data_IF_240982426008
#
_entry.id   IF_240982426008
#
_cell.length_a   1.000
_cell.length_b   1.000
_cell.length_c   1.000
_cell.angle_alpha   90.00
_cell.angle_beta   90.00
_cell.angle_gamma   90.00
#
_symmetry.space_group_name_H-M   'P 1'
#
loop_
_entity.id
_entity.type
_entity.pdbx_description
1 polymer ?
#
# COMPACT_ATOMS: atom_id res chain seq x y z
N UNK A 1 -11.57 -58.18 5.55
CA UNK A 1 -10.83 -57.59 6.95
C UNK A 1 -9.80 -57.05 7.00
N UNK A 2 -9.66 -55.63 7.05
CA UNK A 2 -10.02 -54.67 7.66
C UNK A 2 -9.51 -54.87 9.23
N UNK A 3 -8.77 -54.08 9.49
CA UNK A 3 -8.09 -52.52 9.46
C UNK A 3 -6.48 -52.39 9.68
N UNK A 4 -5.89 -51.62 9.39
CA UNK A 4 -5.85 -50.07 9.26
C UNK A 4 -4.79 -49.51 8.08
N UNK A 5 -5.43 -48.53 7.76
CA UNK A 5 -4.17 -47.75 7.71
C UNK A 5 -3.56 -46.25 8.13
N UNK A 6 -2.72 -46.55 8.58
CA UNK A 6 -2.19 -45.30 9.87
C UNK A 6 -2.36 -43.89 9.00
N UNK A 7 -3.30 -43.06 9.20
CA UNK A 7 -3.79 -41.62 8.85
C UNK A 7 -3.40 -40.96 9.53
N UNK A 8 -1.86 -40.41 9.80
CA UNK A 8 -1.08 -39.86 9.96
C UNK A 8 -0.94 -38.53 8.89
N UNK A 9 -2.14 -37.78 9.08
CA UNK A 9 -2.57 -36.59 8.35
C UNK A 9 -1.74 -35.65 9.22
N UNK A 10 -0.44 -35.24 9.51
CA UNK A 10 -0.23 -33.95 10.60
C UNK A 10 -0.54 -33.48 10.20
N UNK A 11 -2.16 -32.69 10.29
CA UNK A 11 -2.67 -31.28 10.47
C UNK A 11 -1.97 -30.59 11.89
N UNK A 12 -0.95 -29.99 10.84
CA UNK A 12 -0.41 -28.78 11.34
C UNK A 12 -1.51 -27.89 11.87
N UNK A 13 -1.86 -27.68 12.04
CA UNK A 13 -2.93 -26.58 12.56
C UNK A 13 -2.42 -25.48 12.90
N UNK A 14 -2.27 -24.49 11.73
CA UNK A 14 -1.90 -23.21 11.86
C UNK A 14 -3.47 -22.84 12.43
N UNK A 15 -2.62 -21.68 13.57
CA UNK A 15 -3.72 -21.09 14.31
C UNK A 15 -4.97 -20.21 13.34
N UNK A 16 -6.51 -19.92 13.50
CA UNK A 16 -7.36 -19.31 12.90
C UNK A 16 -6.64 -18.03 12.81
N UNK A 17 -5.94 -17.53 13.03
CA UNK A 17 -5.57 -16.26 12.86
C UNK A 17 -4.12 -16.27 12.18
N UNK A 18 -3.47 -17.07 11.83
CA UNK A 18 -2.92 -16.98 11.42
C UNK A 18 -3.01 -17.27 9.75
N UNK A 19 -4.36 -18.62 10.16
CA UNK A 19 -4.94 -18.82 8.73
C UNK A 19 -6.10 -17.39 8.12
N UNK A 20 -6.38 -16.54 8.77
CA UNK A 20 -6.56 -15.44 8.13
C UNK A 20 -5.55 -14.15 7.73
N UNK A 21 -4.28 -14.33 8.00
CA UNK A 21 -3.38 -13.69 7.70
C UNK A 21 -2.68 -14.06 6.54
N UNK A 22 -2.65 -15.29 6.49
CA UNK A 22 -2.27 -15.87 5.18
C UNK A 22 -3.04 -15.84 3.82
N UNK A 23 -4.64 -15.99 4.62
CA UNK A 23 -5.93 -15.40 3.22
C UNK A 23 -5.65 -13.80 2.85
N UNK A 24 -5.24 -12.45 3.58
CA UNK A 24 -5.03 -11.43 3.54
C UNK A 24 -4.23 -10.83 2.36
N UNK A 25 -2.91 -11.77 2.74
CA UNK A 25 -1.56 -11.41 2.16
C UNK A 25 -2.00 -11.49 0.53
N UNK A 26 -2.34 -13.24 0.33
CA UNK A 26 -2.77 -13.57 -0.93
C UNK A 26 -3.74 -12.62 -1.62
N UNK A 27 -5.14 -12.39 -1.01
CA UNK A 27 -5.64 -11.34 -1.53
C UNK A 27 -5.32 -9.97 -1.81
N UNK A 28 -4.21 -10.14 -1.12
CA UNK A 28 -3.78 -8.58 -1.44
C UNK A 28 -2.77 -8.32 -2.77
N UNK A 29 -1.96 -10.04 -2.94
CA UNK A 29 -1.61 -10.11 -3.91
C UNK A 29 -2.17 -9.97 -5.26
N UNK A 30 -3.32 -10.80 -5.01
CA UNK A 30 -4.04 -10.84 -5.96
C UNK A 30 -4.90 -9.17 -6.70
N UNK A 31 -5.19 -8.75 -5.03
CA UNK A 31 -5.18 -7.29 -5.56
C UNK A 31 -4.09 -6.29 -6.25
N UNK A 32 -2.80 -6.34 -6.06
CA UNK A 32 -1.69 -5.47 -6.43
C UNK A 32 -1.74 -6.40 -8.15
N UNK A 33 -2.00 -8.21 -8.58
CA UNK A 33 -1.97 -8.06 -9.78
C UNK A 33 -3.13 -7.35 -10.54
N UNK A 34 -3.93 -7.07 -10.06
CA UNK A 34 -5.18 -6.18 -11.05
C UNK A 34 -4.72 -5.47 -11.41
N UNK A 35 -4.70 -4.81 -10.31
CA UNK A 35 -4.03 -2.96 -10.38
C UNK A 35 -3.01 -2.75 -11.29
N UNK A 36 -1.81 -3.92 -11.40
CA UNK A 36 -0.82 -3.61 -12.17
C UNK A 36 -1.36 -3.91 -14.28
N UNK A 37 -2.17 -4.89 -14.06
CA UNK A 37 -3.00 -5.34 -15.07
C UNK A 37 -3.69 -3.98 -15.18
N UNK A 38 -4.75 -3.32 -14.96
CA UNK A 38 -5.57 -2.53 -14.95
C UNK A 38 -4.77 -0.90 -15.39
N UNK A 39 -3.08 -0.94 -15.13
CA UNK A 39 -2.64 0.47 -15.20
C UNK A 39 -2.12 0.52 -16.64
N UNK A 40 -1.48 -1.46 -16.96
CA UNK A 40 -1.21 -1.72 -18.24
C UNK A 40 -2.20 -1.33 -19.64
N UNK A 41 -3.25 -1.69 -18.99
CA UNK A 41 -4.48 -1.84 -19.94
C UNK A 41 -4.92 0.20 -20.14
N UNK A 42 -4.91 0.89 -18.94
CA UNK A 42 -5.04 1.98 -18.94
C UNK A 42 -4.14 2.77 -20.81
N UNK A 43 -2.96 2.13 -20.23
CA UNK A 43 -1.76 3.08 -21.10
C UNK A 43 -1.92 1.87 -22.35
N UNK A 44 -2.43 0.85 -23.09
CA UNK A 44 -2.73 0.46 -24.40
C UNK A 44 -4.07 0.62 -24.74
N UNK A 45 -5.50 1.36 -24.08
CA UNK A 45 -6.38 1.42 -24.51
C UNK A 45 -6.71 3.00 -25.37
N UNK A 46 -7.30 3.14 -26.62
CA UNK A 46 -7.01 4.10 -27.21
C UNK A 46 -8.66 4.70 -26.99
N UNK A 47 -9.74 3.87 -26.15
CA UNK A 47 -10.74 4.55 -25.98
C UNK A 47 -11.10 4.51 -24.93
N UNK A 48 -11.65 6.18 -25.06
CA UNK A 48 -11.69 7.18 -23.75
C UNK A 48 -12.71 6.58 -22.45
N UNK A 49 -13.98 5.33 -23.32
CA UNK A 49 -14.74 4.88 -21.74
C UNK A 49 -14.41 3.87 -21.37
N UNK A 50 -13.17 2.96 -21.97
CA UNK A 50 -12.68 1.94 -21.82
C UNK A 50 -11.46 2.56 -20.51
N UNK A 51 -11.19 3.67 -20.61
CA UNK A 51 -10.45 4.71 -19.92
C UNK A 51 -10.57 5.16 -18.73
N UNK A 52 -12.08 5.35 -18.82
CA UNK A 52 -13.19 5.93 -17.67
C UNK A 52 -13.20 4.75 -16.99
N UNK A 53 -13.63 3.56 -17.45
CA UNK A 53 -13.54 2.50 -16.75
C UNK A 53 -12.66 2.04 -15.61
N UNK A 54 -11.12 2.01 -16.34
CA UNK A 54 -10.33 1.79 -15.59
C UNK A 54 -9.85 2.42 -14.38
N UNK A 55 -9.73 3.40 -14.85
CA UNK A 55 -9.81 4.27 -13.81
C UNK A 55 -10.76 4.22 -12.31
N UNK A 56 -12.08 4.31 -12.90
CA UNK A 56 -12.95 3.50 -11.68
C UNK A 56 -12.42 2.66 -10.86
N UNK A 57 -12.17 1.10 -11.55
CA UNK A 57 -11.41 0.46 -11.21
C UNK A 57 -10.24 0.36 -10.24
N UNK A 58 -9.21 1.41 -10.70
CA UNK A 58 -8.04 1.91 -10.19
C UNK A 58 -8.19 1.92 -8.81
N UNK A 59 -9.50 3.56 -8.61
CA UNK A 59 -10.29 4.04 -7.36
C UNK A 59 -10.92 3.37 -6.55
N UNK A 60 -11.43 2.36 -7.26
CA UNK A 60 -12.13 1.15 -6.47
C UNK A 60 -11.28 0.37 -5.57
N UNK A 61 -9.93 -0.55 -5.89
CA UNK A 61 -9.44 -1.53 -5.64
C UNK A 61 -8.32 -0.36 -4.77
N UNK A 62 -7.98 1.16 -4.88
CA UNK A 62 -7.37 1.36 -3.65
C UNK A 62 -7.88 2.12 -2.64
N UNK A 63 -9.69 2.20 -2.96
CA UNK A 63 -10.45 2.22 -1.55
C UNK A 63 -10.02 0.43 -0.88
N UNK A 64 -10.40 -0.47 -1.56
CA UNK A 64 -9.96 -1.72 -0.93
C UNK A 64 -9.16 -2.02 -0.84
N UNK A 65 -7.98 -1.41 -0.80
CA UNK A 65 -7.01 -1.48 0.12
C UNK A 65 -5.88 -0.92 1.21
N UNK A 66 -7.63 0.39 0.88
CA UNK A 66 -7.38 1.54 2.19
C UNK A 66 -8.41 0.42 3.14
N UNK A 67 -8.97 -0.18 3.21
CA UNK A 67 -9.70 -0.91 3.97
C UNK A 67 -9.27 -2.24 4.81
N UNK A 68 -8.15 -2.67 4.05
CA UNK A 68 -7.05 -3.15 4.92
C UNK A 68 -5.73 -2.71 5.92
N UNK A 69 -5.72 -1.40 5.36
CA UNK A 69 -4.65 -0.65 6.14
C UNK A 69 -5.07 -0.04 7.57
N UNK A 70 -6.59 -0.08 7.51
CA UNK A 70 -7.31 0.90 7.91
C UNK A 70 -7.60 0.16 9.84
N UNK A 71 -7.36 1.30 10.59
CA UNK A 71 -7.81 2.81 10.53
C UNK A 71 -6.03 3.12 10.28
N UNK A 72 -6.03 4.59 9.66
CA UNK A 72 -5.26 5.30 9.36
C UNK A 72 -5.31 6.69 10.41
N UNK A 73 -4.19 7.54 10.68
CA UNK A 73 -4.34 8.07 11.61
C UNK A 73 -4.94 9.82 10.83
N UNK A 74 -5.12 10.82 11.46
CA UNK A 74 -5.13 12.52 10.76
C UNK A 74 -3.99 13.03 11.09
N UNK A 75 -3.31 13.80 9.95
CA UNK A 75 -2.41 14.65 10.27
C UNK A 75 -2.84 15.96 9.47
N UNK A 76 -2.27 16.81 10.49
CA UNK A 76 -3.61 18.08 9.93
C UNK A 76 -2.56 18.39 8.27
N UNK A 77 -2.87 19.56 7.54
CA UNK A 77 -1.74 20.00 6.78
C UNK A 77 -1.46 18.94 5.65
N UNK A 78 -2.03 17.48 5.84
CA UNK A 78 -0.80 16.97 5.20
C UNK A 78 -1.10 16.29 3.45
N UNK A 79 -2.98 16.65 3.69
CA UNK A 79 -3.86 16.30 2.23
C UNK A 79 -3.67 17.74 1.49
N UNK A 80 -3.40 18.88 2.35
CA UNK A 80 -2.92 20.13 1.09
C UNK A 80 -2.05 20.30 1.03
N UNK A 81 -0.94 19.74 1.70
CA UNK A 81 0.94 19.55 1.31
C UNK A 81 0.64 18.71 0.23
N UNK A 82 0.04 17.17 0.49
CA UNK A 82 0.29 16.10 -0.99
C UNK A 82 -0.39 16.66 -2.00
N UNK A 83 -1.65 17.40 -2.21
CA UNK A 83 -2.35 17.63 -3.15
C UNK A 83 -1.77 18.85 -4.05
N UNK A 84 -1.03 19.94 -3.47
CA UNK A 84 0.16 20.53 -3.81
C UNK A 84 1.18 20.12 -4.63
N UNK A 85 1.59 18.87 -3.91
CA UNK A 85 3.09 18.14 -4.92
C UNK A 85 2.37 17.26 -5.57
N UNK A 86 1.47 16.26 -5.58
CA UNK A 86 1.54 15.45 -6.84
C UNK A 86 1.05 15.99 -8.17
N UNK A 87 1.41 15.73 -8.87
CA UNK A 87 1.62 16.68 -10.38
C UNK A 87 0.51 15.28 -11.60
N UNK A 88 1.18 13.92 -11.41
CA UNK A 88 0.72 13.07 -12.35
C UNK A 88 -0.28 12.27 -11.63
N UNK A 89 -1.32 11.70 -12.06
CA UNK A 89 -2.38 10.61 -11.97
C UNK A 89 -2.06 9.23 -11.95
N UNK A 90 -1.76 8.54 -10.80
CA UNK A 90 -1.18 7.22 -11.03
C UNK A 90 -1.39 6.40 -12.46
N UNK A 91 -2.68 6.46 -13.11
CA UNK A 91 -2.88 5.98 -14.38
C UNK A 91 -1.95 6.87 -15.65
N UNK A 92 -1.33 8.32 -15.15
CA UNK A 92 -0.86 8.87 -16.34
C UNK A 92 0.50 9.33 -15.68
N UNK A 93 1.20 8.23 -14.64
CA UNK A 93 2.67 8.37 -14.22
C UNK A 93 3.26 7.38 -14.89
N UNK A 94 4.51 7.87 -15.55
CA UNK A 94 5.40 6.75 -16.22
C UNK A 94 6.31 6.33 -15.20
N UNK A 95 6.52 7.40 -13.93
CA UNK A 95 7.70 6.55 -13.25
C UNK A 95 7.12 5.61 -11.76
N UNK A 96 5.86 5.81 -11.50
CA UNK A 96 5.45 4.90 -10.55
C UNK A 96 5.23 2.84 -11.22
N UNK A 97 6.44 2.40 -10.83
CA UNK A 97 6.69 0.94 -11.91
C UNK A 97 5.56 0.56 -11.19
N UNK A 98 5.34 -1.04 -11.38
CA UNK A 98 4.82 -2.39 -11.11
C UNK A 98 5.72 -2.61 -9.72
N UNK A 99 7.40 -2.39 -9.46
CA UNK A 99 7.61 -3.03 -8.32
C UNK A 99 7.28 -2.03 -7.38
N UNK A 100 6.94 -0.35 -7.43
CA UNK A 100 7.24 0.34 -6.54
C UNK A 100 5.67 0.26 -5.93
N UNK A 101 4.59 -0.25 -7.23
CA UNK A 101 3.71 -0.44 -6.82
C UNK A 101 3.20 -1.65 -5.59
N UNK A 102 4.24 -2.53 -6.38
CA UNK A 102 4.05 -4.16 -5.32
C UNK A 102 4.53 -4.15 -3.35
N UNK A 103 5.91 -3.08 -3.59
CA UNK A 103 6.14 -2.62 -2.09
C UNK A 103 5.72 -1.85 -1.62
N UNK A 104 4.87 -0.41 -2.35
CA UNK A 104 3.74 0.13 -1.78
C UNK A 104 2.40 -0.86 -1.15
N UNK A 105 1.60 -1.56 -2.03
CA UNK A 105 0.73 -2.10 -1.52
C UNK A 105 0.78 -3.66 -0.82
N UNK A 106 1.97 -4.34 -0.72
CA UNK A 106 2.05 -5.01 -0.01
C UNK A 106 3.05 -4.76 1.43
N UNK A 107 4.25 -3.50 1.67
CA UNK A 107 5.08 -3.56 2.18
C UNK A 107 4.02 -3.29 3.53
N UNK A 108 3.37 -1.67 3.01
CA UNK A 108 2.63 -0.84 3.67
C UNK A 108 1.67 -1.70 4.93
N UNK A 109 0.67 -3.05 4.13
CA UNK A 109 0.25 -4.01 5.44
C UNK A 109 0.71 -4.67 6.05
N UNK A 110 2.16 -5.16 5.52
CA UNK A 110 2.69 -5.81 6.41
C UNK A 110 3.16 -5.39 7.89
N UNK A 111 3.99 -3.89 7.37
CA UNK A 111 4.23 -2.92 8.07
C UNK A 111 3.60 -2.52 9.17
N UNK A 112 2.11 -2.38 8.61
CA UNK A 112 0.96 -2.31 9.35
C UNK A 112 0.28 -3.40 10.57
N UNK A 113 0.36 -4.45 9.90
CA UNK A 113 0.94 -6.02 11.20
C UNK A 113 1.59 -5.46 12.14
N UNK A 114 2.47 -5.35 12.03
CA UNK A 114 3.73 -5.26 13.12
C UNK A 114 3.86 -4.45 13.84
N UNK A 115 2.81 -3.23 13.72
CA UNK A 115 2.41 -2.40 15.01
C UNK A 115 2.12 -2.55 16.19
N UNK A 116 1.07 -3.89 16.17
CA UNK A 116 0.93 -4.20 17.49
C UNK A 116 1.99 -5.50 17.76
N UNK A 117 2.73 -5.89 17.06
CA UNK A 117 4.03 -6.95 17.32
C UNK A 117 4.89 -5.88 18.04
N UNK A 118 5.18 -7.33 18.84
CA UNK A 118 6.42 -6.64 20.15
C UNK A 118 7.29 -7.07 19.46
N UNK A 119 7.45 -8.41 18.76
CA UNK A 119 8.77 -8.99 18.32
C UNK A 119 9.68 -8.38 17.03
N UNK A 120 8.86 -7.76 16.04
CA UNK A 120 10.14 -7.32 15.18
C UNK A 120 9.91 -5.78 15.38
N UNK A 121 11.15 -5.40 15.50
CA UNK A 121 11.40 -3.72 15.14
C UNK A 121 11.10 -2.92 14.23
N UNK A 122 9.91 -2.19 14.72
CA UNK A 122 9.59 -1.26 13.83
C UNK A 122 10.17 0.09 12.60
N UNK A 123 11.26 -0.20 13.06
CA UNK A 123 12.35 0.80 12.59
C UNK A 123 12.70 0.40 11.36
N UNK A 124 12.53 -0.87 11.04
CA UNK A 124 13.13 -1.36 9.98
C UNK A 124 11.54 -0.87 9.00
N UNK A 125 10.73 -1.25 9.33
CA UNK A 125 9.72 -0.59 8.80
C UNK A 125 9.49 0.33 8.52
N UNK A 126 10.08 1.29 9.44
CA UNK A 126 10.04 2.95 8.90
C UNK A 126 11.23 3.21 7.79
N UNK A 127 12.10 2.52 7.76
CA UNK A 127 13.20 3.01 6.45
C UNK A 127 12.31 2.28 5.15
N UNK A 128 12.23 1.28 4.85
CA UNK A 128 11.82 0.75 4.06
C UNK A 128 10.07 1.37 3.71
N UNK A 129 9.50 1.64 4.08
CA UNK A 129 8.50 2.31 3.95
C UNK A 129 8.71 4.18 3.39
N UNK A 130 9.84 4.47 4.11
CA UNK A 130 9.89 5.93 3.63
C UNK A 130 11.28 5.81 2.34
N UNK A 131 11.51 4.95 2.02
CA UNK A 131 12.51 4.71 0.90
C UNK A 131 11.10 4.71 -0.54
N UNK A 132 9.99 3.62 -0.26
CA UNK A 132 8.74 3.08 -1.31
C UNK A 132 8.20 4.35 -1.07
N UNK A 133 7.92 5.34 -0.09
CA UNK A 133 7.30 6.81 -0.47
C UNK A 133 7.53 7.51 -1.42
N UNK A 134 9.05 7.34 -1.27
CA UNK A 134 9.95 8.81 -1.93
C UNK A 134 9.98 8.55 -3.29
N UNK A 135 10.11 7.13 -3.26
CA UNK A 135 9.92 6.28 -4.83
C UNK A 135 8.64 6.87 -5.78
N UNK A 136 7.61 6.36 -4.69
CA UNK A 136 6.15 6.79 -5.00
C UNK A 136 5.61 8.72 -5.44
N UNK A 137 6.78 8.95 -4.65
CA UNK A 137 6.41 10.05 -4.89
C UNK A 137 6.85 10.86 -5.39
N UNK A 138 8.27 10.69 -6.12
CA UNK A 138 9.24 10.64 -7.47
C UNK A 138 8.31 10.56 -9.00
N UNK A 139 7.68 9.40 -8.67
CA UNK A 139 7.13 8.82 -9.75
C UNK A 139 5.63 9.36 -9.97
N UNK A 140 5.28 10.05 -9.01
CA UNK A 140 4.06 10.94 -9.31
C UNK A 140 4.39 12.54 -9.06
N UNK A 141 5.69 12.61 -9.52
CA UNK A 141 6.03 14.27 -10.31
C UNK A 141 6.49 15.13 -8.91
N UNK A 142 6.59 14.71 -7.84
CA UNK A 142 6.54 15.42 -6.53
C UNK A 142 8.03 15.52 -6.57
N UNK A 143 8.62 16.98 -6.30
CA UNK A 143 9.94 17.68 -6.17
C UNK A 143 10.72 16.94 -5.12
N UNK A 144 11.93 16.67 -4.90
CA UNK A 144 13.11 16.61 -4.28
C UNK A 144 13.09 17.39 -2.83
N UNK A 145 12.74 18.68 -3.29
CA UNK A 145 12.67 19.70 -1.93
C UNK A 145 11.70 19.67 -1.28
N UNK A 146 10.19 19.27 -2.36
CA UNK A 146 8.83 19.28 -1.75
C UNK A 146 8.81 17.75 -0.89
N UNK A 147 9.28 16.81 -1.22
CA UNK A 147 9.50 15.28 -0.47
C UNK A 147 10.37 15.94 1.03
N UNK A 148 10.99 16.08 0.96
CA UNK A 148 12.27 16.53 2.21
C UNK A 148 11.57 17.24 3.38
N UNK A 149 10.69 18.69 2.78
CA UNK A 149 9.62 19.12 3.50
C UNK A 149 8.59 18.41 4.20
N UNK A 150 8.29 17.11 3.10
CA UNK A 150 7.22 16.43 3.67
C UNK A 150 7.46 15.23 4.98
N UNK A 151 8.86 15.14 5.57
CA UNK A 151 9.56 14.40 6.10
C UNK A 151 8.90 15.05 7.81
N UNK A 152 8.82 16.73 7.36
CA UNK A 152 8.28 16.96 9.10
C UNK A 152 7.40 16.29 9.79
N UNK A 153 6.05 16.02 8.66
CA UNK A 153 5.38 15.18 9.45
C UNK A 153 5.23 13.57 9.74
N UNK A 154 6.19 13.38 9.69
CA UNK A 154 6.92 12.28 9.93
C UNK A 154 7.52 12.16 11.16
N UNK A 155 8.48 13.24 10.95
CA UNK A 155 9.39 13.70 12.39
C UNK A 155 9.18 14.18 13.85
N UNK A 156 7.73 14.58 14.02
CA UNK A 156 7.36 15.02 14.97
C UNK A 156 7.25 14.27 16.08
N UNK A 157 7.33 13.22 16.24
CA UNK A 157 7.12 12.60 17.25
C UNK A 157 8.30 11.50 17.46
N UNK A 158 8.18 11.42 18.93
CA UNK A 158 9.66 10.14 19.63
C UNK A 158 8.56 9.13 19.62
N UNK A 159 7.94 8.59 19.64
CA UNK A 159 7.25 7.37 19.32
C UNK A 159 6.93 6.76 18.03
N UNK A 160 7.70 5.23 17.73
CA UNK A 160 8.19 4.76 16.38
C UNK A 160 6.63 4.21 16.00
N UNK A 161 6.00 4.29 17.45
CA UNK A 161 4.30 3.38 16.51
C UNK A 161 3.63 4.30 15.68
N UNK A 162 3.80 5.57 16.19
CA UNK A 162 2.96 7.12 15.95
C UNK A 162 3.96 7.35 14.35
N UNK A 163 5.46 7.24 14.89
CA UNK A 163 6.42 7.83 13.52
C UNK A 163 5.63 6.59 12.11
N UNK A 164 5.54 5.06 12.50
CA UNK A 164 5.04 4.18 11.40
C UNK A 164 3.37 4.45 10.61
N UNK A 165 2.48 4.69 11.96
CA UNK A 165 1.13 4.99 11.41
C UNK A 165 0.88 6.32 10.47
N UNK A 166 2.20 7.62 10.82
CA UNK A 166 2.09 8.51 9.79
C UNK A 166 2.64 8.13 8.78
N UNK A 167 4.05 7.39 8.65
CA UNK A 167 4.19 7.04 7.32
C UNK A 167 3.14 5.94 6.18
N UNK A 168 2.41 5.63 7.01
CA UNK A 168 1.23 4.35 6.07
C UNK A 168 0.46 5.59 6.29
N UNK A 169 -0.31 6.46 7.03
CA UNK A 169 -1.21 7.95 6.37
C UNK A 169 -0.78 8.47 5.27
N UNK A 170 0.72 8.58 4.91
CA UNK A 170 0.94 9.32 4.05
C UNK A 170 0.88 8.93 2.77
N UNK A 171 1.10 7.58 2.59
CA UNK A 171 1.79 6.49 1.57
C UNK A 171 0.09 6.38 1.39
N UNK A 172 -1.07 6.22 2.36
CA UNK A 172 -2.49 6.20 1.68
C UNK A 172 -2.99 7.36 1.44
N UNK A 173 -2.47 8.54 1.65
CA UNK A 173 -3.39 9.92 1.10
C UNK A 173 -2.66 10.07 0.18
N UNK A 174 -1.79 9.70 -0.41
CA UNK A 174 -0.68 9.92 -2.05
C UNK A 174 -0.95 9.08 -2.43
N UNK A 175 -1.94 7.73 -2.41
CA UNK A 175 -2.37 7.08 -3.42
C UNK A 175 -4.13 7.39 -3.81
N UNK A 176 -4.38 7.96 -2.47
CA UNK A 176 -5.99 8.37 -2.47
C UNK A 176 -5.88 9.73 -3.83
N UNK A 177 -4.85 10.50 -3.38
CA UNK A 177 -4.92 12.00 -4.18
C UNK A 177 -4.47 11.59 -5.70
N UNK A 178 -3.73 10.14 -5.79
CA UNK A 178 -3.67 10.12 -6.98
C UNK A 178 -4.19 9.42 -8.20
N UNK A 179 -5.27 9.08 -7.50
CA UNK A 179 -6.26 8.10 -7.93
C UNK A 179 -7.48 8.93 -8.11
N UNK A 180 -8.04 9.66 -6.93
CA UNK A 180 -9.14 10.28 -7.21
C UNK A 180 -9.63 10.82 -8.67
N UNK A 181 -11.07 10.56 -8.83
CA UNK A 181 -11.32 10.99 -9.93
C UNK A 181 -12.25 12.67 -9.89
#
# INVERSE_FOLDING_TARGET
>A
MSTLIDDRTENIGLSTESQLEINDLALLEGLKDVYIILLNYYALTEKQEEREYVKKSIWYLTNKWLEKIAPINYIEGAVDKLSSMIKNKLWESNGVTEKILNNILVNTYLCRGIINDHSIDPEICINELKNDLSLLLEGLGCRRNEIRELEGFIKDTSDVKAKLLNIITIIALTLVLATNI
#
